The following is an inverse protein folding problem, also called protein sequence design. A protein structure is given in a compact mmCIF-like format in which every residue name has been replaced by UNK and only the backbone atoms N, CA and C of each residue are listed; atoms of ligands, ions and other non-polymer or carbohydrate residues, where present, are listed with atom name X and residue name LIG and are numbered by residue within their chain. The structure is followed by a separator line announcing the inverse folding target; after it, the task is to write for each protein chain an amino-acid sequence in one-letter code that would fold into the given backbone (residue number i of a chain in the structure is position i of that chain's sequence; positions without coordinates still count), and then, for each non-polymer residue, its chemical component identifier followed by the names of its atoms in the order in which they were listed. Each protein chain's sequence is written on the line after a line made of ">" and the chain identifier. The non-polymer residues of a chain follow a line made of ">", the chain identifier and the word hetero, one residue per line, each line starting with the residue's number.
data_IF_017182535814
#
_entry.id   IF_017182535814
#
_cell.length_a   1.000
_cell.length_b   1.000
_cell.length_c   1.000
_cell.angle_alpha   90.00
_cell.angle_beta   90.00
_cell.angle_gamma   90.00
#
_symmetry.space_group_name_H-M   'P 1'
#
loop_
_entity.id
_entity.type
_entity.pdbx_description
1 polymer ?
#
# COMPACT_ATOMS: atom_id res chain seq x y z
N UNK A 1 -29.99 -6.57 -42.29
CA UNK A 1 -29.56 -7.93 -41.58
C UNK A 1 -28.03 -6.68 -40.65
N UNK A 2 -28.04 -6.16 -39.51
CA UNK A 2 -27.02 -5.38 -38.91
C UNK A 2 -25.78 -6.06 -38.46
N UNK A 3 -24.83 -5.67 -38.97
CA UNK A 3 -23.56 -6.30 -38.29
C UNK A 3 -22.97 -4.71 -37.27
N UNK A 4 -23.00 -4.89 -35.67
CA UNK A 4 -22.21 -3.82 -35.11
C UNK A 4 -21.37 -4.75 -34.74
N UNK A 5 -19.69 -4.28 -34.89
CA UNK A 5 -18.38 -4.65 -34.71
C UNK A 5 -18.28 -3.61 -33.30
N UNK A 6 -17.95 -4.82 -32.46
CA UNK A 6 -17.91 -3.96 -31.14
C UNK A 6 -16.45 -3.62 -30.51
N UNK A 7 -16.04 -2.14 -30.98
CA UNK A 7 -14.65 -1.88 -30.40
C UNK A 7 -14.74 -1.81 -28.88
N UNK A 8 -13.34 -2.51 -28.64
CA UNK A 8 -13.30 -2.62 -26.98
C UNK A 8 -13.19 -1.44 -26.29
N UNK A 9 -13.10 -0.82 -25.34
CA UNK A 9 -13.50 0.18 -24.26
C UNK A 9 -12.39 1.16 -24.59
N UNK A 10 -11.97 2.42 -24.59
CA UNK A 10 -11.62 3.06 -24.72
C UNK A 10 -11.94 4.16 -23.83
N UNK A 11 -11.55 3.86 -22.25
CA UNK A 11 -11.67 4.58 -21.24
C UNK A 11 -11.12 6.18 -21.84
N UNK A 12 -12.52 6.87 -21.89
CA UNK A 12 -12.09 8.57 -22.68
C UNK A 12 -11.43 9.01 -21.39
N UNK A 13 -9.86 8.77 -21.78
CA UNK A 13 -8.53 9.47 -20.60
C UNK A 13 -9.40 10.78 -20.80
N UNK A 14 -10.08 11.51 -19.72
CA UNK A 14 -9.90 12.80 -19.84
C UNK A 14 -8.82 13.85 -20.10
N UNK A 15 -8.65 14.33 -21.04
CA UNK A 15 -7.44 15.05 -21.82
C UNK A 15 -7.46 16.18 -21.78
N UNK A 16 -7.57 16.61 -20.28
CA UNK A 16 -7.07 17.91 -19.63
C UNK A 16 -5.64 18.29 -20.04
N UNK A 17 -4.71 17.01 -19.96
CA UNK A 17 -2.92 17.12 -20.20
C UNK A 17 -2.87 17.42 -21.53
N UNK A 18 -1.91 18.18 -22.18
CA UNK A 18 -1.50 18.38 -23.04
C UNK A 18 -0.74 17.18 -24.01
N UNK A 19 -1.06 17.21 -25.23
CA UNK A 19 -0.05 16.03 -26.00
C UNK A 19 1.36 15.51 -25.66
N UNK A 20 1.65 16.58 -25.43
CA UNK A 20 3.21 16.53 -24.50
C UNK A 20 3.45 15.72 -23.65
N UNK A 21 2.50 15.56 -22.77
CA UNK A 21 2.75 15.01 -21.35
C UNK A 21 1.55 13.28 -21.04
N UNK A 22 1.29 12.63 -22.71
CA UNK A 22 1.56 11.06 -23.02
C UNK A 22 2.79 10.47 -22.82
N UNK A 23 3.19 10.41 -21.98
CA UNK A 23 4.60 9.42 -21.56
C UNK A 23 4.37 7.98 -21.84
N UNK A 24 5.19 7.29 -22.73
CA UNK A 24 5.46 5.90 -23.09
C UNK A 24 6.05 5.33 -21.22
N UNK A 25 5.23 5.05 -20.17
CA UNK A 25 5.78 4.69 -18.91
C UNK A 25 6.95 3.15 -19.25
N UNK A 26 6.12 2.57 -20.59
CA UNK A 26 7.00 1.16 -20.59
C UNK A 26 8.65 1.12 -20.54
N UNK A 27 8.92 2.44 -21.40
CA UNK A 27 10.36 2.95 -21.64
C UNK A 27 10.94 3.81 -20.48
N UNK A 28 9.94 4.08 -18.90
CA UNK A 28 10.54 5.47 -18.52
C UNK A 28 11.86 4.14 -17.36
N UNK A 29 12.14 5.06 -17.12
CA UNK A 29 13.45 4.80 -16.10
C UNK A 29 12.68 4.23 -14.92
N UNK A 30 13.16 3.49 -13.75
CA UNK A 30 12.91 3.08 -12.57
C UNK A 30 12.88 4.61 -11.90
N UNK A 31 12.21 5.11 -10.45
CA UNK A 31 12.61 6.11 -9.93
C UNK A 31 13.42 6.20 -9.06
N UNK A 32 14.82 6.93 -9.19
CA UNK A 32 15.94 7.09 -8.66
C UNK A 32 15.62 7.05 -7.31
N UNK A 33 14.82 7.42 -6.40
CA UNK A 33 14.16 7.61 -5.17
C UNK A 33 13.52 6.51 -4.50
N UNK A 34 12.97 5.78 -5.55
CA UNK A 34 12.31 4.41 -5.16
C UNK A 34 12.88 3.40 -3.97
N UNK A 35 13.91 3.49 -3.89
CA UNK A 35 14.74 3.17 -2.64
C UNK A 35 15.07 3.64 -1.54
N UNK A 36 14.97 5.09 -1.87
CA UNK A 36 14.70 5.99 -0.65
C UNK A 36 13.41 5.82 0.22
N UNK A 37 12.31 5.80 -0.65
CA UNK A 37 10.96 5.59 -0.06
C UNK A 37 11.10 4.14 0.69
N UNK A 38 11.48 2.67 0.32
CA UNK A 38 11.78 1.63 0.48
C UNK A 38 12.07 1.78 1.64
N UNK A 39 13.17 2.77 2.13
CA UNK A 39 14.04 2.80 3.11
C UNK A 39 13.23 3.67 4.65
N UNK A 40 12.25 4.28 4.05
CA UNK A 40 11.10 5.27 4.83
C UNK A 40 11.39 4.61 6.21
N UNK A 41 11.63 5.08 7.14
CA UNK A 41 11.65 4.60 8.65
C UNK A 41 9.68 4.78 8.54
N UNK A 42 8.99 3.46 9.13
CA UNK A 42 7.46 3.50 9.09
C UNK A 42 7.32 4.48 10.44
N UNK A 43 7.12 5.59 10.61
CA UNK A 43 6.57 6.46 11.24
C UNK A 43 5.15 6.01 12.27
N UNK A 44 5.35 6.32 13.53
CA UNK A 44 4.08 6.02 13.98
C UNK A 44 4.37 7.27 15.45
N UNK A 45 2.86 7.88 15.57
CA UNK A 45 2.43 8.40 16.85
C UNK A 45 1.63 7.64 17.44
N UNK A 46 2.88 8.27 18.48
CA UNK A 46 1.80 7.74 20.11
C UNK A 46 1.04 8.50 20.77
N UNK A 47 0.44 8.38 21.59
CA UNK A 47 -0.80 9.62 22.51
C UNK A 47 0.53 9.96 23.22
N UNK A 48 -0.30 10.78 24.04
CA UNK A 48 0.83 12.26 25.07
C UNK A 48 1.05 11.09 26.23
N UNK A 49 0.27 10.37 26.64
CA UNK A 49 0.01 9.83 27.86
C UNK A 49 1.44 8.63 27.73
N UNK A 50 1.38 7.79 26.67
CA UNK A 50 2.12 6.79 26.22
C UNK A 50 3.50 7.53 26.16
N UNK A 51 3.80 8.59 25.02
CA UNK A 51 4.72 9.25 24.90
C UNK A 51 5.27 10.03 26.45
N UNK A 52 5.26 10.04 27.57
CA UNK A 52 5.92 10.56 28.37
C UNK A 52 6.67 9.24 29.29
N UNK A 53 6.16 8.21 29.54
CA UNK A 53 6.61 6.80 29.42
C UNK A 53 7.52 6.92 28.75
N UNK A 54 7.41 6.53 26.88
CA UNK A 54 8.32 6.39 26.21
C UNK A 54 9.27 7.16 25.58
N UNK A 55 10.21 8.20 25.76
CA UNK A 55 10.76 8.79 24.97
C UNK A 55 11.86 8.26 24.17
N UNK A 56 11.70 7.25 24.04
CA UNK A 56 13.13 6.69 22.93
C UNK A 56 11.81 5.74 21.98
N UNK A 57 12.41 5.76 20.54
CA UNK A 57 11.71 4.44 19.56
C UNK A 57 12.39 3.24 20.39
N UNK A 58 13.81 3.44 20.66
CA UNK A 58 14.24 1.94 21.50
C UNK A 58 13.33 1.41 22.42
N UNK A 59 13.08 2.18 23.39
CA UNK A 59 12.33 1.65 24.81
C UNK A 59 11.03 1.05 24.33
N UNK A 60 9.98 1.78 22.84
CA UNK A 60 8.78 1.44 22.37
C UNK A 60 9.60 -0.16 22.76
N UNK A 61 10.14 -0.22 21.48
CA UNK A 61 10.76 -1.37 20.57
C UNK A 61 11.14 -3.13 21.48
N UNK A 62 11.65 -2.52 22.44
CA UNK A 62 11.81 -3.31 23.08
C UNK A 62 10.91 -3.92 24.39
N UNK A 63 9.74 -2.95 24.99
CA UNK A 63 8.93 -3.51 25.50
C UNK A 63 7.95 -4.08 24.49
N UNK A 64 7.80 -4.04 23.05
CA UNK A 64 7.09 -4.42 22.28
C UNK A 64 7.22 -5.75 21.80
N UNK A 65 8.58 -6.05 21.60
CA UNK A 65 9.09 -7.31 21.63
C UNK A 65 9.19 -8.10 22.75
N UNK A 66 9.30 -7.80 23.51
CA UNK A 66 8.82 -8.43 25.56
C UNK A 66 8.00 -9.23 25.53
N UNK A 67 6.56 -8.56 24.86
CA UNK A 67 5.06 -8.43 24.92
C UNK A 67 4.51 -9.17 23.95
N UNK A 68 5.37 -9.33 22.87
CA UNK A 68 5.50 -10.32 21.54
C UNK A 68 5.61 -11.81 22.27
N UNK A 69 7.03 -11.92 22.98
CA UNK A 69 7.34 -13.09 23.37
C UNK A 69 6.89 -13.97 24.31
N UNK A 70 6.20 -13.06 25.33
CA UNK A 70 5.09 -13.51 26.80
C UNK A 70 3.91 -13.87 26.14
N UNK A 71 3.57 -12.98 25.29
CA UNK A 71 2.15 -13.39 24.77
C UNK A 71 2.10 -14.25 23.14
N UNK A 72 1.23 -15.31 23.33
CA UNK A 72 1.59 -15.96 22.22
C UNK A 72 0.00 -14.72 20.78
N UNK A 73 0.71 -14.11 20.20
CA UNK A 73 -0.41 -13.37 19.67
C UNK A 73 -1.02 -14.66 18.21
N UNK A 74 -2.68 -14.54 19.46
CA UNK A 74 -3.10 -15.20 18.19
C UNK A 74 -3.23 -14.92 16.92
N UNK A 75 -2.80 -15.95 15.70
CA UNK A 75 -2.93 -16.00 14.57
C UNK A 75 -4.04 -15.70 14.08
N UNK A 76 -4.05 -14.59 13.56
CA UNK A 76 -5.34 -13.91 12.26
C UNK A 76 -5.83 -15.30 11.73
N UNK A 77 -7.08 -15.64 12.21
CA UNK A 77 -7.84 -16.40 11.36
C UNK A 77 -7.20 -16.05 9.44
N UNK A 78 -6.77 -16.26 8.57
CA UNK A 78 -6.54 -16.02 7.27
C UNK A 78 -8.31 -15.73 6.92
N UNK A 79 -8.64 -14.58 6.47
CA UNK A 79 -9.98 -14.85 5.43
C UNK A 79 -9.39 -15.41 4.13
N UNK A 80 -10.00 -16.55 4.24
CA UNK A 80 -9.86 -17.31 2.52
C UNK A 80 -11.56 -16.59 2.41
N UNK A 81 -10.52 -15.96 1.04
CA UNK A 81 -11.85 -15.15 0.33
C UNK A 81 -12.63 -16.36 -0.16
N UNK A 82 -14.06 -16.60 0.17
CA UNK A 82 -15.07 -17.68 0.25
C UNK A 82 -15.41 -17.46 -1.01
N UNK A 83 -14.73 -18.28 -2.27
CA UNK A 83 -15.23 -18.51 -3.65
C UNK A 83 -16.57 -18.39 -4.04
N UNK A 84 -17.17 -16.91 -4.50
CA UNK A 84 -18.42 -16.07 -4.96
C UNK A 84 -18.61 -17.14 -6.30
N UNK A 85 -18.89 -18.07 -6.02
CA UNK A 85 -19.77 -18.64 -7.04
C UNK A 85 -21.55 -17.97 -7.33
N UNK A 86 -20.92 -17.39 -7.91
CA UNK A 86 -22.32 -16.39 -9.01
C UNK A 86 -22.61 -17.98 -9.90
N UNK A 87 -23.95 -18.33 -9.93
CA UNK A 87 -24.88 -18.75 -10.50
C UNK A 87 -24.94 -17.64 -12.05
#
# INVERSE_FOLDING_TARGET
>A
MTKTSKSRGRVAQNNDLRAEYRFDYRKAKPNRFASRAAKAPLVVMLDSDVSKVFRTPDSVNAALRALIRAVPLAKKPRKVHADLKRE
#
